data_IF_352259226567
#
_entry.id   IF_352259226567
#
_cell.length_a   1.000
_cell.length_b   1.000
_cell.length_c   1.000
_cell.angle_alpha   90.00
_cell.angle_beta   90.00
_cell.angle_gamma   90.00
#
_symmetry.space_group_name_H-M   'P 1'
#
loop_
_entity.id
_entity.type
_entity.pdbx_description
1 polymer ?
#
# COMPACT_ATOMS: atom_id res chain seq x y z
N UNK A 1 5.53 29.94 -4.94
CA UNK A 1 5.54 28.66 -4.42
C UNK A 1 4.55 27.68 -4.80
N UNK A 2 3.30 28.04 -5.60
CA UNK A 2 2.63 27.27 -5.83
C UNK A 2 3.26 26.05 -7.23
N UNK A 3 4.40 27.14 -8.75
CA UNK A 3 4.74 26.32 -9.12
C UNK A 3 5.67 25.78 -8.99
N UNK A 4 6.59 25.21 -7.64
CA UNK A 4 7.60 24.60 -7.20
C UNK A 4 6.68 23.10 -6.38
N UNK A 5 5.24 23.50 -6.50
CA UNK A 5 4.82 22.35 -6.00
C UNK A 5 4.62 21.57 -6.93
N UNK A 6 3.96 22.51 -8.15
CA UNK A 6 3.31 21.65 -9.82
C UNK A 6 4.70 20.67 -10.06
N UNK A 7 6.35 21.70 -10.07
CA UNK A 7 7.29 20.74 -10.49
C UNK A 7 6.88 19.72 -9.57
N UNK A 8 7.22 19.69 -8.60
CA UNK A 8 7.50 18.27 -7.43
C UNK A 8 6.82 17.13 -7.77
N UNK A 9 5.77 17.38 -8.17
CA UNK A 9 4.48 16.61 -8.54
C UNK A 9 5.00 15.69 -9.87
N UNK A 10 5.01 16.64 -9.95
CA UNK A 10 5.44 15.99 -11.84
C UNK A 10 6.48 15.27 -11.98
N UNK A 11 7.60 15.62 -11.24
CA UNK A 11 8.82 14.58 -11.34
C UNK A 11 8.64 13.89 -10.38
N UNK A 12 7.84 13.62 -9.43
CA UNK A 12 7.46 12.18 -8.80
C UNK A 12 6.45 11.41 -9.43
N UNK A 13 5.32 11.73 -10.26
CA UNK A 13 4.47 10.87 -11.21
C UNK A 13 5.35 10.22 -12.42
N UNK A 14 6.46 11.39 -13.20
CA UNK A 14 7.43 10.60 -13.94
C UNK A 14 7.83 9.66 -13.67
N UNK A 15 8.33 9.73 -12.13
CA UNK A 15 9.25 8.16 -11.92
C UNK A 15 8.38 7.09 -11.53
N UNK A 16 7.48 7.54 -10.85
CA UNK A 16 6.34 6.80 -10.53
C UNK A 16 5.83 6.06 -11.55
N UNK A 17 5.63 6.48 -12.73
CA UNK A 17 4.96 6.06 -13.95
C UNK A 17 5.86 5.00 -15.00
N UNK A 18 7.64 5.74 -14.93
CA UNK A 18 8.46 4.98 -15.15
C UNK A 18 8.98 3.53 -14.74
N UNK A 19 8.42 3.47 -13.68
CA UNK A 19 8.69 2.15 -12.49
C UNK A 19 7.34 1.29 -12.67
N UNK A 20 5.91 1.95 -12.42
CA UNK A 20 5.39 1.48 -13.20
C UNK A 20 4.94 0.82 -14.26
N UNK A 21 5.61 1.06 -15.60
CA UNK A 21 5.77 0.81 -16.95
C UNK A 21 6.68 -0.25 -17.00
N UNK A 22 7.92 -0.69 -16.40
CA UNK A 22 8.52 -1.57 -16.30
C UNK A 22 7.95 -2.79 -15.52
N UNK A 23 7.14 -2.38 -14.36
CA UNK A 23 6.57 -3.40 -13.61
C UNK A 23 5.29 -4.26 -14.61
N UNK A 24 4.79 -3.50 -15.69
CA UNK A 24 3.80 -3.90 -16.21
C UNK A 24 4.08 -5.31 -17.58
N UNK A 25 5.62 -4.09 -17.90
CA UNK A 25 6.14 -5.17 -19.23
C UNK A 25 6.65 -6.35 -18.33
N UNK A 26 7.19 -6.27 -17.24
CA UNK A 26 7.96 -7.66 -16.49
C UNK A 26 6.53 -8.47 -16.18
N UNK A 27 5.86 -8.08 -15.77
CA UNK A 27 4.67 -9.08 -15.64
C UNK A 27 3.90 -9.74 -16.74
N UNK A 28 4.01 -9.06 -17.49
CA UNK A 28 3.57 -9.69 -19.21
C UNK A 28 4.42 -10.83 -19.82
N UNK A 29 5.55 -11.08 -19.39
CA UNK A 29 6.64 -11.57 -19.52
C UNK A 29 6.31 -12.66 -18.73
N UNK A 30 6.70 -12.27 -17.56
CA UNK A 30 6.36 -13.56 -16.44
C UNK A 30 4.65 -14.27 -16.90
N UNK A 31 3.76 -13.57 -17.07
CA UNK A 31 2.47 -14.40 -17.61
C UNK A 31 2.72 -15.13 -18.60
N UNK A 32 3.09 -14.34 -19.76
CA UNK A 32 3.29 -15.42 -20.68
C UNK A 32 4.17 -16.51 -21.10
N UNK A 33 5.45 -16.75 -19.99
CA UNK A 33 6.46 -17.21 -19.78
C UNK A 33 5.84 -18.32 -18.42
N UNK A 34 5.04 -17.74 -17.58
CA UNK A 34 4.69 -19.07 -16.62
C UNK A 34 3.45 -19.81 -17.04
N UNK A 35 2.44 -19.62 -18.49
CA UNK A 35 1.76 -19.99 -19.26
C UNK A 35 2.31 -21.19 -19.85
N UNK A 36 2.91 -20.79 -20.50
CA UNK A 36 4.41 -21.71 -21.18
C UNK A 36 4.97 -22.57 -20.58
N UNK A 37 5.72 -22.34 -19.48
CA UNK A 37 6.18 -23.42 -18.62
C UNK A 37 5.27 -24.64 -17.71
N UNK A 38 3.80 -23.96 -17.64
CA UNK A 38 3.02 -24.93 -16.85
C UNK A 38 2.72 -26.04 -17.99
N UNK A 39 2.40 -25.69 -19.05
CA UNK A 39 1.88 -26.66 -20.28
C UNK A 39 3.29 -27.18 -20.60
N UNK A 40 4.20 -27.05 -20.63
CA UNK A 40 5.91 -27.16 -20.91
C UNK A 40 5.59 -28.64 -19.75
N UNK A 41 5.39 -28.21 -18.11
CA UNK A 41 5.52 -28.92 -17.26
C UNK A 41 4.47 -30.14 -17.26
N UNK A 42 3.12 -29.76 -17.66
CA UNK A 42 2.01 -30.88 -17.41
C UNK A 42 2.55 -31.82 -19.18
N UNK A 43 3.03 -31.45 -19.97
CA UNK A 43 3.35 -32.31 -21.50
C UNK A 43 4.65 -33.52 -20.76
N UNK A 44 5.60 -32.80 -19.87
CA UNK A 44 6.48 -33.48 -19.35
C UNK A 44 5.96 -34.91 -18.54
N UNK A 45 4.65 -34.15 -17.46
CA UNK A 45 4.42 -35.12 -16.26
C UNK A 45 3.93 -35.95 -16.81
N UNK A 46 2.71 -36.33 -17.94
CA UNK A 46 2.21 -36.84 -18.47
C UNK A 46 2.85 -38.02 -19.47
N UNK A 47 4.02 -37.68 -19.50
CA UNK A 47 5.23 -39.01 -20.43
C UNK A 47 5.69 -39.69 -19.03
N UNK A 48 5.95 -39.30 -17.87
CA UNK A 48 6.47 -39.92 -16.78
C UNK A 48 5.55 -40.43 -15.59
N UNK A 49 4.13 -39.90 -15.41
CA UNK A 49 3.02 -40.04 -14.62
C UNK A 49 1.85 -40.31 -14.78
N UNK A 50 1.01 -40.25 -14.46
CA UNK A 50 -0.85 -40.12 -14.77
C UNK A 50 -0.98 -39.28 -14.52
N UNK A 51 -2.23 -38.40 -15.18
CA UNK A 51 -2.54 -37.00 -15.26
C UNK A 51 -3.08 -36.75 -14.03
N UNK A 52 -3.60 -37.66 -12.38
CA UNK A 52 -4.04 -37.53 -11.50
C UNK A 52 -2.96 -36.79 -10.80
N UNK A 53 -1.88 -37.19 -10.99
CA UNK A 53 -0.18 -37.04 -10.36
C UNK A 53 0.15 -35.41 -10.59
N UNK A 54 0.43 -35.79 -12.13
CA UNK A 54 0.32 -34.22 -12.42
C UNK A 54 -0.41 -33.45 -12.57
N UNK A 55 -1.78 -33.30 -12.26
CA UNK A 55 -2.60 -32.52 -11.93
C UNK A 55 -2.24 -32.18 -10.38
N UNK A 56 -1.94 -33.05 -9.20
CA UNK A 56 -1.69 -32.46 -7.95
C UNK A 56 -0.31 -31.66 -7.80
N UNK A 57 0.40 -32.42 -8.62
CA UNK A 57 2.42 -31.69 -8.58
C UNK A 57 1.99 -30.38 -9.27
N UNK A 58 1.13 -30.04 -10.71
CA UNK A 58 1.39 -28.73 -10.74
C UNK A 58 0.49 -27.82 -9.60
N UNK A 59 -0.77 -28.28 -9.74
CA UNK A 59 -1.57 -27.46 -8.55
C UNK A 59 -0.91 -27.32 -7.39
N UNK A 60 0.02 -28.16 -6.51
CA UNK A 60 0.57 -27.94 -5.43
C UNK A 60 1.88 -26.72 -5.98
N UNK A 61 2.57 -26.57 -6.79
CA UNK A 61 3.14 -26.11 -7.33
C UNK A 61 2.60 -24.45 -7.46
N UNK A 62 1.78 -24.23 -8.37
CA UNK A 62 0.77 -23.09 -8.61
C UNK A 62 0.09 -23.09 -6.72
N UNK A 63 -0.15 -23.69 -6.17
CA UNK A 63 -0.69 -23.29 -4.97
C UNK A 63 0.30 -22.72 -4.07
N UNK A 64 1.77 -23.10 -3.75
CA UNK A 64 2.47 -22.77 -3.08
C UNK A 64 2.85 -21.78 -3.41
N UNK A 65 3.30 -21.00 -4.62
CA UNK A 65 3.92 -19.77 -5.51
C UNK A 65 2.50 -18.83 -4.88
N UNK A 66 1.47 -19.37 -5.15
CA UNK A 66 0.85 -18.36 -4.68
C UNK A 66 0.28 -17.76 -3.44
N UNK A 67 0.50 -18.38 -2.24
CA UNK A 67 0.88 -18.41 -1.35
C UNK A 67 1.58 -17.56 -0.92
N UNK A 68 3.55 -18.11 -1.45
CA UNK A 68 4.21 -16.72 -1.22
C UNK A 68 4.25 -16.13 -1.72
N UNK A 69 2.97 -15.65 -2.64
CA UNK A 69 2.64 -13.66 -3.37
C UNK A 69 1.91 -13.09 -2.29
N UNK A 70 1.00 -13.81 -2.03
CA UNK A 70 0.08 -13.97 -1.27
C UNK A 70 0.86 -13.18 0.53
N UNK A 71 1.84 -14.16 1.04
CA UNK A 71 2.28 -13.33 2.13
C UNK A 71 3.52 -12.18 1.86
N UNK A 72 3.70 -12.03 0.64
CA UNK A 72 4.75 -10.86 0.60
C UNK A 72 3.38 -9.58 0.23
N UNK A 73 2.76 -10.03 -0.53
CA UNK A 73 1.44 -9.10 -0.50
C UNK A 73 1.11 -8.61 0.71
N UNK A 74 0.45 -9.07 1.70
CA UNK A 74 0.32 -8.54 3.19
C UNK A 74 1.50 -7.75 4.04
N UNK A 75 2.84 -8.91 3.72
CA UNK A 75 4.38 -7.75 4.38
C UNK A 75 4.06 -6.56 3.77
N UNK A 76 3.61 -5.95 2.82
CA UNK A 76 3.64 -5.21 2.28
C UNK A 76 2.95 -3.71 2.01
N UNK A 77 1.80 -4.42 2.29
CA UNK A 77 0.63 -3.66 3.46
C UNK A 77 0.59 -3.50 3.99
N UNK A 78 1.53 -4.15 5.17
CA UNK A 78 1.47 -3.68 6.74
C UNK A 78 2.77 -2.65 6.76
N UNK A 79 4.03 -2.58 5.72
CA UNK A 79 4.66 -1.65 5.68
C UNK A 79 4.19 0.22 4.75
N UNK A 80 3.28 -0.38 4.10
CA UNK A 80 2.78 0.62 3.35
C UNK A 80 1.52 1.32 4.57
N UNK A 81 1.07 0.88 5.42
CA UNK A 81 0.22 1.49 6.66
C UNK A 81 0.95 2.30 7.39
N UNK A 82 2.21 1.20 7.70
CA UNK A 82 3.07 2.24 8.64
C UNK A 82 4.01 3.29 8.43
N UNK A 83 4.36 3.58 6.93
CA UNK A 83 4.52 4.47 6.01
C UNK A 83 3.39 5.34 6.24
N UNK A 84 2.58 5.24 5.84
CA UNK A 84 1.27 6.00 5.63
C UNK A 84 0.83 6.80 7.12
N UNK A 85 0.70 6.06 8.45
CA UNK A 85 0.33 6.50 9.50
C UNK A 85 1.51 7.68 10.01
N UNK A 86 3.02 7.30 9.68
CA UNK A 86 4.08 8.27 10.09
C UNK A 86 3.79 9.06 9.47
N UNK A 87 3.44 9.61 8.38
CA UNK A 87 3.27 10.62 7.29
C UNK A 87 2.06 11.09 7.80
N UNK A 88 0.64 10.76 8.43
CA UNK A 88 -0.39 11.52 8.80
C UNK A 88 -0.19 12.00 9.92
N UNK A 89 0.98 11.49 10.83
CA UNK A 89 1.27 12.40 11.91
C UNK A 89 2.24 13.20 12.13
N UNK A 90 2.96 13.15 11.56
CA UNK A 90 3.74 14.23 10.60
C UNK A 90 3.14 15.41 10.11
N UNK A 91 1.85 15.25 9.17
CA UNK A 91 1.41 16.18 8.92
C UNK A 91 0.21 16.96 9.96
N UNK A 92 -0.07 16.34 10.93
CA UNK A 92 -0.71 16.48 12.24
C UNK A 92 0.22 17.32 13.24
N UNK A 93 1.62 17.06 13.07
CA UNK A 93 2.58 17.92 13.82
C UNK A 93 2.86 19.32 13.11
N UNK A 94 2.86 19.46 12.03
CA UNK A 94 2.97 20.58 11.25
C UNK A 94 1.78 21.48 11.18
N UNK A 95 0.49 20.67 10.87
CA UNK A 95 -0.46 21.39 11.57
C UNK A 95 -0.92 22.22 13.07
N UNK A 96 -0.22 21.18 13.82
CA UNK A 96 -0.41 22.49 15.01
C UNK A 96 0.60 22.90 15.48
N UNK A 97 1.47 22.95 15.13
CA UNK A 97 2.66 23.78 14.87
C UNK A 97 2.41 24.96 14.11
N UNK A 98 1.47 25.04 12.84
CA UNK A 98 0.87 26.30 12.21
C UNK A 98 -0.42 27.23 13.35
N UNK A 99 -0.73 25.83 13.94
CA UNK A 99 -2.06 26.83 14.80
C UNK A 99 -1.59 27.38 16.11
N UNK A 100 0.03 26.88 16.52
CA UNK A 100 0.68 27.12 17.94
C UNK A 100 1.01 28.41 17.06
N UNK A 101 1.55 29.09 15.76
CA UNK A 101 2.04 30.21 15.86
C UNK A 101 1.72 31.59 15.61
N UNK A 102 0.35 31.75 16.11
CA UNK A 102 -0.49 32.95 16.18
C UNK A 102 -1.95 33.18 16.70
N UNK A 103 -2.16 34.01 16.61
CA UNK A 103 -3.97 34.28 17.28
C UNK A 103 -4.57 33.14 16.92
N UNK A 104 -4.55 32.22 16.19
CA UNK A 104 -5.21 30.92 16.71
C UNK A 104 -5.20 30.21 17.66
N UNK A 105 -3.82 29.60 18.01
CA UNK A 105 -3.65 29.46 19.46
C UNK A 105 -4.67 30.04 20.57
N UNK A 106 -4.51 31.32 20.93
CA UNK A 106 -5.55 31.61 21.82
C UNK A 106 -6.62 31.25 21.38
N UNK A 107 -6.97 31.68 20.33
CA UNK A 107 -8.71 30.96 20.06
C UNK A 107 -8.82 29.44 20.42
N UNK A 108 -7.48 28.60 20.19
CA UNK A 108 -8.07 27.73 20.27
C UNK A 108 -7.93 27.42 21.35
N UNK A 109 -7.37 27.90 22.15
CA UNK A 109 -7.49 27.53 24.16
C UNK A 109 -8.99 28.45 24.38
N UNK A 110 -9.27 29.27 24.01
CA UNK A 110 -10.67 29.90 24.75
C UNK A 110 -12.02 28.56 23.92
N UNK A 111 -12.18 28.18 23.08
CA UNK A 111 -12.78 27.26 22.20
C UNK A 111 -12.61 25.54 22.80
N UNK A 112 -11.42 25.32 23.76
CA UNK A 112 -11.05 23.64 24.19
C UNK A 112 -11.10 24.08 25.51
N UNK A 113 -11.67 25.43 26.17
CA UNK A 113 -12.09 26.37 27.71
C UNK A 113 -14.07 25.86 27.40
N UNK A 114 -14.08 26.38 26.28
CA UNK A 114 -15.77 26.77 26.43
C UNK A 114 -16.29 25.35 25.98
N UNK A 115 -15.67 24.23 25.15
CA UNK A 115 -15.76 22.74 25.50
C UNK A 115 -15.83 22.06 26.78
N UNK A 116 -14.72 22.20 27.25
CA UNK A 116 -14.26 21.68 28.71
C UNK A 116 -15.78 22.22 29.46
N UNK A 117 -15.80 23.68 29.75
CA UNK A 117 -17.23 23.36 30.62
C UNK A 117 -18.42 23.12 30.08
N UNK A 118 -18.90 23.32 28.80
CA UNK A 118 -20.03 22.47 28.35
C UNK A 118 -20.32 20.66 28.55
N UNK A 119 -19.05 20.41 28.41
CA UNK A 119 -19.00 18.54 28.98
C UNK A 119 -19.10 18.15 30.17
N UNK A 120 -18.29 19.15 30.86
CA UNK A 120 -18.68 19.48 32.49
C UNK A 120 -20.31 19.63 32.96
N UNK A 121 -20.66 20.43 32.82
CA UNK A 121 -22.49 20.99 32.39
C UNK A 121 -23.11 19.16 31.69
N UNK A 122 -22.39 18.85 31.05
CA UNK A 122 -23.48 17.26 30.41
C UNK A 122 -23.18 16.23 31.52
N UNK A 123 -21.84 16.12 32.04
CA UNK A 123 -21.47 15.61 32.74
C UNK A 123 -22.25 15.36 34.36
N UNK A 124 -23.05 16.11 34.68
CA UNK A 124 -23.91 16.27 35.92
C UNK A 124 -25.30 16.13 35.93
N UNK A 125 -26.03 15.52 34.84
CA UNK A 125 -26.93 15.08 34.51
C UNK A 125 -26.84 13.66 34.44
#
# INVERSE_FOLDING_TARGET
>A
MIDQLTDRVAIRAAQSARTAAIGIASFICLAVGGIFLASAAWLFLLTVTTAIVACLIIGGAFFGIGLMMFSLMLLRIRTQKRLRYEAALQARAAQSAQMAGGIGGLLGLITAFINGMNAGKKARF
#
